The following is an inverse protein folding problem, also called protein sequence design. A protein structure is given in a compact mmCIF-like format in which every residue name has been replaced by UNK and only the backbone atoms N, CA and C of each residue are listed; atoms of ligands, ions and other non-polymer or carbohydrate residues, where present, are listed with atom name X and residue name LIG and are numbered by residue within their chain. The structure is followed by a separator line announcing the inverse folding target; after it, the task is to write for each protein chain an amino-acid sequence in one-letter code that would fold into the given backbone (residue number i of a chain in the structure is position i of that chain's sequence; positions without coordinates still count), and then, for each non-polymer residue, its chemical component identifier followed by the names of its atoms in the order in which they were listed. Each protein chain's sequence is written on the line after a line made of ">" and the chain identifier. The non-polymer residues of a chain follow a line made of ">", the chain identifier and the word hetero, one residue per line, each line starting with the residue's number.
data_IF_201903933827
#
_entry.id   IF_201903933827
#
_cell.length_a   1.000
_cell.length_b   1.000
_cell.length_c   1.000
_cell.angle_alpha   90.00
_cell.angle_beta   90.00
_cell.angle_gamma   90.00
#
_symmetry.space_group_name_H-M   'P 1'
#
loop_
_entity.id
_entity.type
_entity.pdbx_description
1 polymer ?
#
# COMPACT_ATOMS: atom_id res chain seq x y z
N UNK A 1 16.33 0.28 36.95
CA UNK A 1 17.70 0.53 35.56
C UNK A 1 18.57 -0.67 35.19
N UNK A 2 17.84 -1.25 34.27
CA UNK A 2 17.94 -2.79 33.69
C UNK A 2 19.22 -2.24 32.42
N UNK A 3 20.03 -3.13 32.87
CA UNK A 3 21.08 -3.32 31.54
C UNK A 3 20.47 -3.39 30.44
N UNK A 4 21.18 -3.44 29.15
CA UNK A 4 20.58 -3.51 27.90
C UNK A 4 19.74 -4.78 27.47
N UNK A 5 20.72 -5.90 27.48
CA UNK A 5 20.17 -7.29 27.56
C UNK A 5 18.60 -7.20 28.21
N UNK A 6 18.51 -7.21 29.69
CA UNK A 6 17.43 -6.82 30.76
C UNK A 6 16.32 -6.04 30.03
N UNK A 7 16.49 -4.86 29.01
CA UNK A 7 15.65 -3.67 28.24
C UNK A 7 15.39 -4.47 27.30
N UNK A 8 16.34 -5.15 26.50
CA UNK A 8 15.50 -6.51 25.06
C UNK A 8 14.59 -7.19 25.56
N UNK A 9 14.75 -7.99 26.91
CA UNK A 9 13.90 -9.03 27.72
C UNK A 9 12.26 -8.02 27.87
N UNK A 10 12.74 -7.27 28.00
CA UNK A 10 11.54 -6.54 28.78
C UNK A 10 10.71 -5.80 27.45
N UNK A 11 11.39 -5.65 26.28
CA UNK A 11 10.64 -5.08 25.33
C UNK A 11 9.64 -6.19 25.05
N UNK A 12 10.77 -7.33 24.37
CA UNK A 12 10.11 -8.62 24.16
C UNK A 12 9.08 -8.79 25.07
N UNK A 13 8.84 -9.25 26.46
CA UNK A 13 7.49 -9.12 26.85
C UNK A 13 6.71 -8.64 26.46
N UNK A 14 6.81 -7.65 26.78
CA UNK A 14 5.77 -6.50 26.33
C UNK A 14 4.99 -6.47 25.48
N UNK A 15 5.75 -6.49 23.89
CA UNK A 15 5.00 -6.85 22.40
C UNK A 15 4.22 -7.89 22.81
N UNK A 16 5.00 -8.90 23.51
CA UNK A 16 4.20 -10.75 23.33
C UNK A 16 2.72 -10.26 24.16
N UNK A 17 2.58 -9.26 25.17
CA UNK A 17 1.48 -9.02 25.65
C UNK A 17 0.65 -8.27 24.92
N UNK A 18 0.88 -7.25 24.24
CA UNK A 18 0.29 -6.76 23.49
C UNK A 18 -0.05 -7.88 22.09
N UNK A 19 0.57 -8.40 21.15
CA UNK A 19 -0.12 -9.60 20.72
C UNK A 19 -1.37 -10.88 21.42
N UNK A 20 -1.02 -10.91 22.67
CA UNK A 20 -2.06 -11.51 23.23
C UNK A 20 -3.09 -10.53 23.19
N UNK A 21 -3.45 -9.32 23.78
CA UNK A 21 -4.14 -8.82 23.64
C UNK A 21 -4.80 -8.31 22.19
N UNK A 22 -4.13 -8.06 21.71
CA UNK A 22 -4.57 -8.12 19.89
C UNK A 22 -5.62 -9.23 19.52
N UNK A 23 -4.96 -10.43 19.69
CA UNK A 23 -5.94 -11.80 19.47
C UNK A 23 -7.39 -11.96 20.15
N UNK A 24 -6.82 -11.63 21.55
CA UNK A 24 -8.29 -11.66 22.20
C UNK A 24 -9.37 -10.20 22.03
N UNK A 25 -9.17 -9.47 21.55
CA UNK A 25 -9.98 -8.15 21.19
C UNK A 25 -10.22 -8.39 20.01
N UNK A 26 -9.94 -9.25 18.81
CA UNK A 26 -9.66 -9.66 17.66
C UNK A 26 -11.26 -10.17 17.86
N UNK A 27 -10.77 -11.71 18.87
CA UNK A 27 -12.11 -12.43 18.83
C UNK A 27 -13.17 -11.81 19.95
N UNK A 28 -13.26 -10.95 20.23
CA UNK A 28 -14.31 -9.84 21.04
C UNK A 28 -14.89 -9.26 20.39
N UNK A 29 -13.91 -8.35 18.92
CA UNK A 29 -14.85 -7.70 17.97
C UNK A 29 -16.07 -9.20 17.39
N UNK A 30 -15.29 -9.87 16.44
CA UNK A 30 -16.12 -10.93 16.34
C UNK A 30 -17.59 -11.68 16.66
N UNK A 31 -17.13 -11.22 18.23
CA UNK A 31 -18.70 -11.88 19.15
C UNK A 31 -19.79 -10.46 19.41
N UNK A 32 -19.01 -9.37 18.89
CA UNK A 32 -19.73 -8.23 19.51
C UNK A 32 -19.76 -7.14 18.46
N UNK A 33 -20.54 -7.56 17.50
CA UNK A 33 -20.74 -6.67 16.23
C UNK A 33 -21.12 -5.01 16.39
N UNK A 34 -21.31 -4.89 17.36
CA UNK A 34 -22.03 -2.98 18.21
C UNK A 34 -21.10 -2.38 18.78
N UNK A 35 -19.64 -3.33 19.36
CA UNK A 35 -18.72 -2.65 20.03
C UNK A 35 -17.69 -1.69 19.38
N UNK A 36 -17.81 -2.24 17.73
CA UNK A 36 -16.92 -1.85 16.49
C UNK A 36 -15.92 -0.90 16.64
N UNK A 37 -16.45 0.28 16.85
CA UNK A 37 -15.64 1.48 17.17
C UNK A 37 -14.72 1.58 18.39
N UNK A 38 -15.41 1.28 19.55
CA UNK A 38 -14.70 1.89 21.26
C UNK A 38 -13.40 0.61 21.23
N UNK A 39 -13.41 -0.63 20.73
CA UNK A 39 -12.85 -1.92 20.53
C UNK A 39 -11.89 -1.70 19.50
N UNK A 40 -12.31 -0.71 18.26
CA UNK A 40 -10.99 -0.52 17.16
C UNK A 40 -9.88 0.03 17.53
N UNK A 41 -10.30 1.24 18.45
CA UNK A 41 -9.35 2.30 18.78
C UNK A 41 -8.28 1.80 20.16
N UNK A 42 -8.95 1.08 21.12
CA UNK A 42 -8.15 0.31 21.76
C UNK A 42 -7.58 -1.15 21.11
N UNK A 43 -7.84 -1.76 19.82
CA UNK A 43 -7.01 -2.58 19.15
C UNK A 43 -5.92 -1.73 18.59
N UNK A 44 -6.49 -0.62 17.74
CA UNK A 44 -5.46 0.03 17.43
C UNK A 44 -3.97 0.77 17.98
N UNK A 45 -4.30 1.21 19.27
CA UNK A 45 -3.39 1.82 20.58
C UNK A 45 -2.49 0.68 20.77
N UNK A 46 -3.36 -0.90 21.14
CA UNK A 46 -2.14 -1.62 21.49
C UNK A 46 -1.52 -2.30 20.66
N UNK A 47 -1.79 -2.32 19.09
CA UNK A 47 -1.12 -2.58 17.74
C UNK A 47 -0.32 -1.32 18.09
N UNK A 48 -0.19 0.10 17.83
CA UNK A 48 0.73 1.08 17.54
C UNK A 48 1.65 0.82 18.87
N UNK A 49 1.58 0.37 20.08
CA UNK A 49 2.60 0.05 21.41
C UNK A 49 3.25 -1.44 20.92
N UNK A 50 2.71 -2.11 20.23
CA UNK A 50 3.68 -3.01 19.65
C UNK A 50 4.37 -2.85 18.82
N UNK A 51 4.40 -2.47 18.22
CA UNK A 51 5.20 -2.04 17.07
C UNK A 51 6.39 -0.67 17.26
N UNK A 52 5.72 0.11 18.44
CA UNK A 52 6.92 1.12 18.96
C UNK A 52 8.07 -0.16 20.16
N UNK A 53 7.42 -1.09 20.59
CA UNK A 53 8.68 -1.39 21.51
C UNK A 53 9.41 -2.94 20.61
N UNK A 54 8.59 -2.78 19.80
CA UNK A 54 9.57 -3.72 18.58
C UNK A 54 10.91 -2.59 17.86
N UNK A 55 10.65 -1.67 18.04
CA UNK A 55 11.57 -0.62 17.16
C UNK A 55 12.38 -0.35 18.40
N UNK A 56 11.96 -0.28 19.94
CA UNK A 56 12.73 -0.31 21.04
C UNK A 56 13.71 -1.07 21.14
N UNK A 57 13.35 -2.76 20.67
CA UNK A 57 13.74 -3.83 21.29
C UNK A 57 15.24 -4.09 19.96
N UNK A 58 14.70 -3.71 18.51
CA UNK A 58 15.61 -3.60 17.39
C UNK A 58 16.84 -2.41 17.49
N UNK A 59 16.87 -1.34 17.94
CA UNK A 59 17.43 -0.45 18.40
C UNK A 59 18.35 -0.63 19.62
N UNK A 60 17.20 -1.58 20.91
CA UNK A 60 18.61 -1.86 21.65
C UNK A 60 19.57 -3.15 21.44
N UNK A 61 18.98 -3.55 20.20
CA UNK A 61 20.34 -4.88 19.92
C UNK A 61 20.87 -4.63 19.03
N UNK A 62 20.96 -3.36 18.33
CA UNK A 62 22.03 -2.92 17.49
C UNK A 62 23.14 -1.96 18.43
N UNK A 63 22.71 -1.36 19.68
CA UNK A 63 23.43 -0.74 20.98
C UNK A 63 24.20 -2.23 21.31
N UNK A 64 24.02 -2.89 21.92
CA UNK A 64 24.66 -4.15 22.30
C UNK A 64 25.26 -5.11 21.72
N UNK A 65 25.30 -4.78 20.07
CA UNK A 65 26.23 -5.59 18.97
C UNK A 65 27.34 -4.82 18.43
N UNK A 66 27.07 -3.41 19.31
CA UNK A 66 28.35 -2.05 19.18
C UNK A 66 29.56 -2.32 20.17
N UNK A 67 29.33 -3.37 21.42
CA UNK A 67 30.31 -3.50 22.63
C UNK A 67 30.04 -2.58 23.78
N UNK A 68 28.85 -1.87 24.10
CA UNK A 68 28.79 -0.54 24.56
C UNK A 68 28.58 -1.17 26.55
N UNK A 69 29.23 -0.49 26.71
CA UNK A 69 29.47 -1.33 28.49
C UNK A 69 28.97 -0.81 29.49
N UNK A 70 27.92 0.88 28.99
CA UNK A 70 27.82 1.44 30.02
C UNK A 70 26.52 1.95 29.29
N UNK A 71 25.33 1.67 29.82
CA UNK A 71 23.73 2.18 29.28
C UNK A 71 22.68 1.41 30.55
N UNK A 72 22.25 2.00 30.87
CA UNK A 72 20.97 2.18 32.01
C UNK A 72 20.16 3.03 31.64
N UNK A 73 18.83 2.88 31.04
CA UNK A 73 18.41 2.86 30.27
C UNK A 73 16.58 2.67 31.83
N UNK A 74 16.03 3.82 32.20
CA UNK A 74 14.91 3.51 32.55
C UNK A 74 13.41 3.51 32.33
N UNK A 75 13.50 2.44 31.90
CA UNK A 75 12.10 1.87 31.05
C UNK A 75 11.30 1.46 32.24
N UNK A 76 10.33 2.65 32.55
CA UNK A 76 9.03 2.25 33.43
C UNK A 76 8.07 0.97 32.26
N UNK A 77 8.37 -0.01 32.91
CA UNK A 77 7.85 -1.28 32.54
C UNK A 77 6.49 -1.71 33.08
N UNK A 78 6.01 -1.10 34.42
CA UNK A 78 5.22 -1.62 35.06
C UNK A 78 3.71 -1.34 34.63
N UNK A 79 3.93 0.25 34.40
CA UNK A 79 2.40 0.53 33.90
C UNK A 79 1.61 0.78 32.68
N UNK A 80 2.31 0.18 31.51
CA UNK A 80 1.92 -0.48 30.36
C UNK A 80 1.62 -1.71 30.28
N UNK A 81 2.38 -2.85 30.97
CA UNK A 81 1.57 -3.82 31.49
C UNK A 81 0.51 -4.29 32.05
N UNK A 82 0.73 -3.35 32.98
CA UNK A 82 -1.05 -3.48 33.87
C UNK A 82 -1.84 -2.78 33.30
N UNK A 83 -1.59 -1.58 32.24
CA UNK A 83 -2.61 -1.18 31.63
C UNK A 83 -3.15 -2.12 30.46
N UNK A 84 -2.31 -2.67 29.83
CA UNK A 84 -2.91 -3.87 28.51
C UNK A 84 -3.58 -5.03 29.23
N UNK A 85 -2.64 -5.55 30.58
CA UNK A 85 -3.53 -7.11 31.41
C UNK A 85 -5.27 -6.16 31.90
N UNK A 86 -5.13 -4.97 32.29
CA UNK A 86 -6.18 -4.54 33.05
C UNK A 86 -7.03 -4.37 31.73
N UNK A 87 -7.14 -4.25 29.98
CA UNK A 87 -7.71 -4.09 29.17
C UNK A 87 -8.27 -5.71 28.97
N UNK A 88 -7.40 -6.75 28.80
CA UNK A 88 -7.69 -7.81 28.67
C UNK A 88 -8.62 -8.16 29.55
N UNK A 89 -8.32 -8.01 30.95
CA UNK A 89 -9.16 -8.42 32.14
C UNK A 89 -10.93 -7.80 31.61
N UNK A 90 -10.62 -6.68 31.45
CA UNK A 90 -11.90 -5.83 30.88
C UNK A 90 -12.85 -6.54 29.66
N UNK A 91 -12.08 -6.61 28.77
CA UNK A 91 -12.44 -7.65 27.37
C UNK A 91 -12.79 -9.00 27.81
N UNK A 92 -12.60 -9.81 28.65
CA UNK A 92 -12.55 -10.78 29.69
C UNK A 92 -14.18 -11.07 30.62
N UNK A 93 -14.18 -9.77 31.19
CA UNK A 93 -15.04 -9.78 31.72
C UNK A 93 -16.16 -9.78 31.74
N UNK A 94 -15.92 -8.53 29.87
CA UNK A 94 -17.64 -8.47 29.49
C UNK A 94 -17.91 -9.62 28.73
N UNK A 95 -17.04 -11.01 28.40
CA UNK A 95 -16.94 -12.02 27.14
C UNK A 95 -17.53 -12.79 28.64
N UNK A 96 -17.38 -13.14 29.58
CA UNK A 96 -17.78 -13.81 30.96
C UNK A 96 -19.03 -13.35 31.12
N UNK A 97 -19.11 -12.39 31.45
CA UNK A 97 -20.73 -12.30 32.18
C UNK A 97 -21.82 -13.20 31.59
N UNK A 98 -22.49 -13.82 32.55
CA UNK A 98 -23.47 -14.99 31.76
C UNK A 98 -24.90 -14.90 31.23
N UNK A 99 -24.94 -13.02 30.82
CA UNK A 99 -25.79 -12.52 30.15
C UNK A 99 -25.95 -13.08 28.65
N UNK A 100 -26.96 -13.77 28.45
CA UNK A 100 -27.41 -14.48 27.10
C UNK A 100 -27.49 -13.85 25.65
N UNK A 101 -27.86 -12.80 26.55
CA UNK A 101 -28.45 -11.81 25.19
C UNK A 101 -27.38 -10.86 24.88
N UNK A 102 -27.26 -10.10 23.20
CA UNK A 102 -26.21 -9.09 22.80
C UNK A 102 -26.50 -7.37 23.79
N UNK A 103 -27.92 -6.90 23.75
CA UNK A 103 -28.42 -6.63 24.19
C UNK A 103 -27.74 -5.66 26.20
N UNK A 104 -27.54 -6.64 26.59
CA UNK A 104 -27.07 -6.55 28.04
C UNK A 104 -25.56 -6.61 27.87
N UNK A 105 -24.61 -7.01 27.38
CA UNK A 105 -23.76 -6.96 26.85
C UNK A 105 -23.50 -5.42 26.13
N UNK A 106 -23.85 -5.04 25.52
CA UNK A 106 -24.31 -3.27 25.21
C UNK A 106 -23.98 -2.30 26.23
N UNK A 107 -24.90 -2.98 27.55
CA UNK A 107 -25.23 -2.41 28.73
C UNK A 107 -23.93 -2.42 29.67
N UNK A 108 -23.84 -3.11 29.85
CA UNK A 108 -22.35 -3.13 30.53
C UNK A 108 -21.46 -2.97 29.92
N UNK A 109 -20.99 -2.85 28.75
CA UNK A 109 -19.95 -2.42 28.19
C UNK A 109 -19.58 -0.45 27.88
N UNK A 110 -21.27 -0.27 27.85
CA UNK A 110 -21.80 1.18 27.97
C UNK A 110 -21.53 1.93 29.44
N UNK A 111 -22.04 1.13 30.65
CA UNK A 111 -22.02 1.59 31.84
C UNK A 111 -20.45 1.54 32.28
N UNK A 112 -19.42 0.82 31.69
CA UNK A 112 -17.80 0.86 31.84
C UNK A 112 -17.17 2.00 30.41
N UNK A 113 -17.99 2.96 30.45
CA UNK A 113 -17.65 4.20 29.25
C UNK A 113 -16.13 4.85 30.11
N UNK A 114 -16.52 5.13 31.05
CA UNK A 114 -15.81 5.64 31.90
C UNK A 114 -13.96 5.13 32.54
N UNK A 115 -14.05 4.03 32.83
CA UNK A 115 -13.09 2.94 32.92
C UNK A 115 -12.37 2.90 31.46
N UNK A 116 -13.31 2.71 30.31
CA UNK A 116 -12.47 2.86 29.17
C UNK A 116 -11.77 3.61 28.40
N UNK A 117 -12.50 5.03 28.90
CA UNK A 117 -11.67 6.43 28.73
C UNK A 117 -10.61 6.27 29.18
N UNK A 118 -10.49 6.31 30.94
CA UNK A 118 -9.10 6.25 31.24
C UNK A 118 -8.32 4.91 30.83
N UNK A 119 -8.26 3.64 30.35
CA UNK A 119 -7.75 3.13 29.82
C UNK A 119 -6.79 3.32 28.51
N UNK A 120 -7.35 3.84 27.65
CA UNK A 120 -7.34 4.79 26.42
C UNK A 120 -6.40 5.82 26.42
N UNK A 121 -6.56 6.67 27.59
CA UNK A 121 -6.15 7.98 28.14
C UNK A 121 -4.60 6.64 28.34
N UNK A 122 -4.53 6.21 29.40
CA UNK A 122 -3.39 5.49 30.02
C UNK A 122 -2.26 4.97 28.78
N UNK A 123 -3.37 4.17 28.15
CA UNK A 123 -2.47 3.78 26.82
C UNK A 123 -1.77 4.72 25.84
N UNK A 124 -2.36 6.07 25.97
CA UNK A 124 -1.82 7.22 24.82
C UNK A 124 -0.68 7.94 26.00
N UNK A 125 -0.61 7.83 26.97
CA UNK A 125 0.57 8.26 27.44
C UNK A 125 1.56 7.47 27.73
N UNK A 126 1.44 6.07 28.06
CA UNK A 126 2.35 5.09 27.52
C UNK A 126 3.19 5.59 26.02
N UNK A 127 2.17 5.39 25.04
CA UNK A 127 2.90 5.48 23.48
C UNK A 127 3.73 6.46 23.88
N UNK A 128 3.21 7.83 24.24
CA UNK A 128 4.44 9.42 24.31
C UNK A 128 5.60 8.94 25.16
N UNK A 129 5.26 8.08 25.66
CA UNK A 129 6.62 7.44 26.99
C UNK A 129 7.62 6.52 25.75
N UNK A 130 7.01 5.73 25.29
CA UNK A 130 7.72 5.09 24.17
C UNK A 130 8.02 5.88 23.20
N UNK A 131 7.48 6.71 22.79
CA UNK A 131 7.99 7.58 22.09
C UNK A 131 8.77 8.57 22.21
N UNK A 132 9.39 8.85 23.54
CA UNK A 132 10.46 9.96 23.79
C UNK A 132 11.22 9.09 24.27
N UNK A 133 11.51 7.41 24.76
CA UNK A 133 11.94 6.17 24.73
C UNK A 133 13.21 6.79 23.20
N UNK A 134 12.13 5.95 22.63
CA UNK A 134 12.61 6.22 21.08
C UNK A 134 13.83 7.04 20.51
N UNK A 135 13.21 8.19 20.64
CA UNK A 135 14.23 9.58 20.79
C UNK A 135 15.13 9.88 21.72
N UNK A 136 15.35 9.48 22.98
CA UNK A 136 16.42 8.90 23.52
C UNK A 136 17.77 7.98 23.38
N UNK A 137 17.41 7.02 22.86
CA UNK A 137 17.83 5.68 22.52
C UNK A 137 18.53 5.79 20.91
N UNK A 138 17.41 6.97 20.13
CA UNK A 138 18.04 6.96 19.19
C UNK A 138 19.29 8.80 19.15
N UNK A 139 19.02 9.87 19.66
CA UNK A 139 19.69 10.32 20.25
C UNK A 139 21.22 9.51 20.90
N UNK A 140 21.34 8.70 21.73
CA UNK A 140 22.62 7.60 22.42
C UNK A 140 23.04 7.05 21.17
N UNK A 141 22.14 6.57 20.07
CA UNK A 141 22.47 6.01 18.92
C UNK A 141 23.29 6.82 17.81
N UNK A 142 22.65 7.98 17.72
CA UNK A 142 22.34 8.97 16.93
C UNK A 142 24.65 9.80 16.97
N UNK A 143 24.89 10.21 18.65
CA UNK A 143 26.20 10.70 19.14
C UNK A 143 27.17 9.12 18.72
N UNK A 144 26.85 8.03 18.30
CA UNK A 144 27.95 7.06 18.00
C UNK A 144 28.29 6.74 17.13
N UNK A 145 26.91 6.76 15.83
CA UNK A 145 27.13 6.59 14.38
C UNK A 145 27.41 7.71 12.60
N UNK A 146 28.10 8.08 13.02
CA UNK A 146 28.67 8.96 11.88
C UNK A 146 28.52 8.32 10.54
N UNK A 147 28.15 8.68 9.21
CA UNK A 147 27.58 7.96 8.09
C UNK A 147 26.71 7.10 8.12
N UNK A 148 25.62 6.70 8.28
CA UNK A 148 24.31 6.08 7.91
C UNK A 148 23.03 6.24 8.02
N UNK A 149 22.55 7.72 8.49
CA UNK A 149 21.73 8.14 8.93
C UNK A 149 20.56 8.75 8.54
N UNK A 150 20.74 9.65 7.49
CA UNK A 150 19.68 10.30 6.52
C UNK A 150 18.61 9.51 5.85
N UNK A 151 19.43 8.11 5.79
CA UNK A 151 18.35 7.41 4.47
C UNK A 151 17.33 6.64 5.47
N UNK A 152 17.88 6.47 6.81
CA UNK A 152 17.01 5.44 7.27
C UNK A 152 15.92 6.34 8.20
N UNK A 153 16.26 7.65 8.46
CA UNK A 153 15.44 8.72 9.46
C UNK A 153 14.25 8.85 8.37
N UNK A 154 14.58 8.87 6.67
CA UNK A 154 13.13 9.42 6.03
C UNK A 154 12.67 8.26 5.71
N UNK A 155 13.37 7.01 5.72
CA UNK A 155 12.26 5.62 5.72
C UNK A 155 11.70 5.50 6.95
N UNK A 156 12.31 5.60 7.95
CA UNK A 156 11.86 5.53 9.45
C UNK A 156 10.40 6.54 9.77
N UNK A 157 10.36 7.61 9.59
CA UNK A 157 9.45 8.91 9.69
C UNK A 157 7.60 7.80 8.47
N UNK A 158 8.49 7.60 7.41
CA UNK A 158 7.40 7.55 6.76
C UNK A 158 6.98 5.74 6.73
N UNK A 159 7.72 5.13 7.81
CA UNK A 159 6.97 3.97 7.99
C UNK A 159 5.98 4.45 9.58
N UNK A 160 6.24 5.22 10.49
CA UNK A 160 5.59 5.84 11.47
C UNK A 160 4.55 6.05 11.38
N UNK A 161 4.75 7.63 10.31
CA UNK A 161 3.33 8.74 10.51
C UNK A 161 2.22 7.81 9.08
N UNK A 162 1.31 7.54 10.20
CA UNK A 162 -0.39 7.50 9.24
C UNK A 162 -0.64 9.06 8.78
N UNK A 163 0.72 9.32 7.93
CA UNK A 163 -0.11 10.91 7.15
C UNK A 163 0.06 9.78 5.94
N UNK A 164 -0.85 10.13 4.91
CA UNK A 164 -2.17 9.61 3.73
C UNK A 164 -0.47 9.50 2.94
N UNK A 165 -0.51 7.96 2.86
CA UNK A 165 0.32 6.99 2.25
C UNK A 165 0.46 7.64 0.99
N UNK A 166 0.06 8.02 0.50
CA UNK A 166 0.09 8.40 -1.26
C UNK A 166 0.09 10.28 -1.44
N UNK A 167 -0.08 11.00 0.06
CA UNK A 167 0.06 12.15 -0.05
C UNK A 167 1.95 12.62 -0.71
N UNK A 168 1.97 13.13 -1.77
CA UNK A 168 2.94 13.64 -2.19
C UNK A 168 3.14 12.80 -3.63
N UNK A 169 2.11 12.05 -4.10
CA UNK A 169 2.02 11.77 -4.96
C UNK A 169 0.76 12.05 -6.22
N UNK A 170 0.77 13.29 -6.71
CA UNK A 170 -0.13 14.02 -8.00
C UNK A 170 -0.20 13.36 -8.89
N UNK A 171 -1.44 12.23 -8.53
CA UNK A 171 -1.70 12.60 -10.29
C UNK A 171 -3.01 13.76 -11.08
N UNK A 172 -1.72 14.23 -11.90
CA UNK A 172 -2.84 15.10 -12.14
C UNK A 172 -3.64 15.31 -12.89
N UNK A 173 -4.99 15.69 -12.69
CA UNK A 173 -6.38 15.96 -13.66
C UNK A 173 -5.64 16.60 -15.01
N UNK A 174 -6.26 16.43 -15.82
CA UNK A 174 -6.35 16.92 -17.11
C UNK A 174 -6.16 18.33 -17.26
N UNK A 175 -6.18 19.31 -15.94
CA UNK A 175 -7.30 20.47 -16.47
C UNK A 175 -6.13 21.51 -15.32
N UNK A 176 -4.96 20.83 -15.10
CA UNK A 176 -4.11 22.19 -14.62
C UNK A 176 -2.87 22.67 -15.15
N UNK A 177 -2.37 23.62 -16.01
CA UNK A 177 -1.31 24.09 -16.35
C UNK A 177 -0.45 24.68 -14.84
N UNK A 178 0.09 23.75 -14.84
CA UNK A 178 1.34 23.57 -13.28
C UNK A 178 2.75 22.97 -13.88
N UNK A 179 3.83 23.76 -14.11
CA UNK A 179 5.22 23.04 -13.82
C UNK A 179 5.02 21.92 -12.47
N UNK A 180 4.93 20.64 -12.25
CA UNK A 180 5.38 19.99 -11.46
C UNK A 180 6.00 18.90 -11.46
N UNK A 181 7.49 19.04 -11.20
CA UNK A 181 8.54 17.98 -11.41
C UNK A 181 8.57 16.50 -10.15
N UNK A 182 7.21 16.06 -9.78
CA UNK A 182 7.30 15.05 -9.43
C UNK A 182 7.76 13.64 -10.44
N UNK A 183 8.10 12.92 -9.83
CA UNK A 183 8.93 11.58 -9.90
C UNK A 183 7.51 10.68 -11.15
N UNK A 184 6.82 10.65 -12.45
CA UNK A 184 5.98 10.06 -12.69
C UNK A 184 5.39 8.76 -12.22
N UNK A 185 4.30 8.65 -11.56
CA UNK A 185 4.23 7.21 -11.02
C UNK A 185 4.00 6.12 -12.58
N UNK A 186 4.40 4.91 -12.00
CA UNK A 186 4.13 4.08 -13.20
C UNK A 186 2.78 3.61 -13.18
N UNK A 187 2.34 3.24 -14.75
CA UNK A 187 1.03 3.29 -15.11
C UNK A 187 1.02 1.37 -15.64
N UNK A 188 0.05 1.04 -14.67
CA UNK A 188 -0.68 -0.25 -15.63
C UNK A 188 -2.08 0.15 -16.29
N UNK A 189 -1.51 -0.46 -17.54
CA UNK A 189 -2.45 -0.16 -18.65
C UNK A 189 -3.34 -1.55 -18.71
N UNK A 190 -4.28 -1.39 -18.19
CA UNK A 190 -5.63 -2.60 -18.67
C UNK A 190 -6.31 -2.22 -19.29
N UNK A 191 -6.76 -1.27 -20.16
CA UNK A 191 -7.49 -1.05 -21.39
C UNK A 191 -6.38 -1.84 -22.46
N UNK A 192 -6.81 -2.49 -22.87
CA UNK A 192 -6.26 -3.36 -24.20
C UNK A 192 -6.63 -3.60 -25.14
N UNK A 193 -8.08 -2.92 -25.32
CA UNK A 193 -8.77 -3.19 -26.33
C UNK A 193 -8.98 -2.06 -27.21
N UNK A 194 -8.83 -2.25 -28.81
CA UNK A 194 -8.39 -0.54 -29.80
C UNK A 194 -10.46 -0.39 -29.93
N UNK A 195 -11.32 -1.24 -29.95
CA UNK A 195 -12.63 -1.28 -29.80
C UNK A 195 -13.39 -0.73 -28.44
N UNK A 196 -12.60 -0.20 -27.74
CA UNK A 196 -13.08 0.26 -26.17
C UNK A 196 -13.73 1.67 -26.57
N UNK A 197 -14.69 2.14 -26.54
CA UNK A 197 -15.63 3.47 -26.98
C UNK A 197 -15.37 4.70 -25.74
N UNK A 198 -14.69 4.49 -24.82
CA UNK A 198 -14.23 5.31 -23.92
C UNK A 198 -12.91 6.17 -24.15
N UNK A 199 -12.19 4.99 -25.02
CA UNK A 199 -10.64 5.36 -25.76
C UNK A 199 -10.61 6.49 -26.77
N UNK A 200 -9.76 7.65 -26.74
CA UNK A 200 -9.88 9.01 -27.96
C UNK A 200 -9.24 7.98 -28.88
N UNK A 201 -9.52 8.00 -30.36
CA UNK A 201 -8.84 7.05 -31.45
C UNK A 201 -7.46 7.49 -31.52
N UNK A 202 -7.43 8.71 -31.36
CA UNK A 202 -5.81 9.10 -31.26
C UNK A 202 -5.05 8.19 -30.21
N UNK A 203 -5.21 7.76 -29.03
CA UNK A 203 -5.12 7.71 -28.14
C UNK A 203 -4.21 5.83 -28.68
N UNK A 204 -5.62 5.44 -29.23
CA UNK A 204 -5.16 3.45 -29.91
C UNK A 204 -4.60 3.79 -30.95
N UNK A 205 -4.67 4.50 -31.40
CA UNK A 205 -3.46 4.38 -32.40
C UNK A 205 -2.01 4.74 -32.25
N UNK A 206 -1.96 5.57 -31.26
CA UNK A 206 -0.26 6.05 -30.75
C UNK A 206 0.15 4.87 -29.65
N UNK A 207 -1.07 4.34 -29.11
CA UNK A 207 -0.60 2.38 -28.69
C UNK A 207 -0.13 1.47 -29.48
N UNK A 208 -1.02 1.82 -30.66
CA UNK A 208 -0.88 0.83 -31.74
C UNK A 208 1.02 0.60 -32.03
N UNK A 209 1.13 2.10 -33.02
CA UNK A 209 2.43 2.54 -33.37
C UNK A 209 3.75 2.59 -32.45
N UNK A 210 3.06 2.59 -31.10
CA UNK A 210 4.27 2.19 -30.26
C UNK A 210 4.87 0.32 -29.93
N UNK A 211 3.81 -0.51 -29.99
CA UNK A 211 3.86 -1.75 -30.52
C UNK A 211 4.51 -2.11 -31.91
N UNK A 212 4.21 -1.41 -32.89
CA UNK A 212 4.71 -1.81 -34.06
C UNK A 212 6.23 -1.32 -34.69
N UNK A 213 6.68 0.39 -33.56
CA UNK A 213 7.70 0.72 -33.35
C UNK A 213 8.67 -0.40 -32.58
N UNK A 214 8.15 -0.57 -31.40
CA UNK A 214 8.88 -1.98 -30.82
C UNK A 214 9.21 -3.16 -31.52
N UNK A 215 8.02 -3.85 -31.96
CA UNK A 215 8.35 -4.58 -32.80
C UNK A 215 9.54 -4.69 -33.86
N UNK A 216 9.28 -3.71 -34.60
CA UNK A 216 10.65 -3.08 -35.81
C UNK A 216 11.78 -3.28 -35.58
N UNK A 217 11.81 -2.63 -33.75
CA UNK A 217 12.92 -2.65 -33.13
C UNK A 217 13.59 -1.39 -33.73
N UNK A 218 12.32 -0.01 -33.99
CA UNK A 218 12.82 1.04 -34.16
C UNK A 218 12.67 2.41 -32.70
N UNK A 219 14.10 2.06 -32.04
CA UNK A 219 13.93 2.38 -30.61
C UNK A 219 13.82 4.10 -30.79
N UNK A 220 14.59 4.54 -31.81
CA UNK A 220 13.83 5.87 -31.88
C UNK A 220 12.56 6.57 -31.44
N UNK A 221 12.25 5.82 -32.63
CA UNK A 221 10.29 6.53 -32.69
C UNK A 221 9.69 5.64 -31.36
N UNK A 222 10.25 4.89 -30.09
CA UNK A 222 9.59 4.36 -29.52
C UNK A 222 9.59 5.03 -28.58
N UNK A 223 11.31 5.86 -28.60
CA UNK A 223 11.38 6.94 -27.14
C UNK A 223 10.41 8.20 -28.08
N UNK A 224 10.10 8.74 -29.29
CA UNK A 224 9.09 9.65 -29.53
C UNK A 224 7.56 9.66 -28.96
N UNK A 225 7.38 8.21 -29.60
CA UNK A 225 5.79 7.81 -28.81
C UNK A 225 5.50 7.80 -27.37
N UNK A 226 6.70 7.37 -26.84
CA UNK A 226 6.50 7.16 -25.24
C UNK A 226 6.62 8.73 -24.27
N UNK A 227 7.21 9.62 -25.15
CA UNK A 227 7.49 10.76 -24.95
C UNK A 227 6.12 11.95 -24.63
N UNK A 228 5.36 11.21 -26.12
CA UNK A 228 4.19 11.89 -26.78
C UNK A 228 3.43 11.61 -26.16
N UNK A 229 3.28 10.33 -25.36
CA UNK A 229 2.19 9.37 -24.50
C UNK A 229 2.53 10.26 -23.10
N UNK A 230 3.63 10.48 -22.41
CA UNK A 230 3.85 11.31 -21.44
C UNK A 230 2.80 13.03 -21.49
N UNK A 231 3.45 12.86 -22.98
CA UNK A 231 3.18 15.16 -22.59
C UNK A 231 1.32 15.06 -22.78
N UNK A 232 0.93 13.96 -23.61
CA UNK A 232 -0.38 14.01 -24.00
C UNK A 232 -1.46 13.57 -23.67
N UNK A 233 -1.02 12.41 -22.26
CA UNK A 233 -1.57 11.84 -21.59
C UNK A 233 -1.46 11.98 -20.33
N UNK A 234 -0.62 12.20 -20.19
CA UNK A 234 0.24 12.07 -18.60
C UNK A 234 0.23 10.46 -18.31
N UNK A 235 0.84 9.51 -18.99
CA UNK A 235 0.68 8.19 -18.78
C UNK A 235 2.02 7.43 -19.33
N UNK A 236 2.82 6.79 -18.14
CA UNK A 236 3.91 5.97 -18.99
C UNK A 236 3.44 4.60 -19.37
N UNK A 237 3.72 4.56 -20.90
CA UNK A 237 3.96 3.78 -21.65
C UNK A 237 4.81 2.72 -21.82
N UNK A 238 5.29 2.87 -21.07
CA UNK A 238 6.70 1.70 -21.28
C UNK A 238 6.62 -0.20 -20.54
N UNK A 239 5.10 0.14 -20.27
CA UNK A 239 5.12 -1.52 -20.13
C UNK A 239 3.49 -1.48 -20.62
N UNK A 240 3.22 -0.84 -22.15
CA UNK A 240 2.33 -0.62 -22.70
C UNK A 240 2.37 -2.74 -23.02
N UNK A 241 0.81 -2.92 -23.42
CA UNK A 241 0.86 -4.33 -24.18
C UNK A 241 0.10 -3.89 -25.77
N UNK A 242 0.45 -4.67 -26.64
CA UNK A 242 -0.38 -4.27 -28.12
C UNK A 242 -1.55 -4.29 -27.66
N UNK A 243 -2.32 -3.08 -28.26
CA UNK A 243 -4.32 -3.33 -28.24
C UNK A 243 -4.47 -4.27 -29.28
N UNK A 244 -5.72 -4.75 -29.46
CA UNK A 244 -6.00 -5.84 -30.25
C UNK A 244 -7.79 -5.80 -30.15
N UNK A 245 -8.32 -5.89 -31.05
CA UNK A 245 -10.12 -5.90 -31.23
C UNK A 245 -10.31 -6.82 -30.13
N UNK A 246 -11.74 -6.38 -29.26
CA UNK A 246 -11.91 -7.42 -28.24
C UNK A 246 -12.31 -9.25 -28.79
N UNK A 247 -12.18 -9.61 -29.64
CA UNK A 247 -12.73 -10.25 -30.83
C UNK A 247 -10.97 -11.40 -30.71
N UNK A 248 -9.67 -10.87 -30.58
CA UNK A 248 -8.71 -11.30 -30.15
C UNK A 248 -8.02 -11.63 -28.79
N UNK A 249 -8.84 -11.03 -28.41
CA UNK A 249 -8.35 -11.35 -26.76
C UNK A 249 -7.75 -12.41 -26.45
N UNK A 250 -8.16 -13.24 -26.74
CA UNK A 250 -7.44 -15.36 -26.27
C UNK A 250 -5.77 -15.26 -26.86
N UNK A 251 -5.93 -14.46 -28.37
CA UNK A 251 -4.42 -14.70 -29.13
C UNK A 251 -3.59 -13.71 -28.42
N UNK A 252 -3.82 -12.79 -27.55
CA UNK A 252 -2.86 -11.63 -27.06
C UNK A 252 -1.40 -12.16 -26.37
N UNK A 253 -0.55 -12.06 -26.78
CA UNK A 253 0.80 -11.89 -26.32
C UNK A 253 1.16 -11.51 -24.61
N UNK A 254 0.71 -10.14 -25.07
CA UNK A 254 0.63 -9.61 -23.34
C UNK A 254 2.18 -9.10 -23.52
N UNK A 255 3.22 -9.28 -25.08
CA UNK A 255 4.72 -8.52 -24.63
C UNK A 255 4.22 -6.73 -24.73
N UNK A 256 5.28 -6.28 -23.98
CA UNK A 256 5.94 -5.26 -23.66
C UNK A 256 7.17 -4.93 -24.65
N UNK A 257 7.21 -3.34 -24.42
CA UNK A 257 8.42 -3.21 -25.22
C UNK A 257 9.95 -3.37 -24.62
N UNK A 258 9.80 -3.93 -23.64
CA UNK A 258 11.00 -4.75 -22.84
C UNK A 258 11.14 -6.37 -23.53
N UNK A 259 9.92 -6.83 -23.60
CA UNK A 259 10.02 -7.96 -24.42
C UNK A 259 10.68 -8.60 -25.10
N UNK A 260 9.92 -7.35 -26.07
CA UNK A 260 10.27 -6.73 -28.03
C UNK A 260 11.92 -6.71 -27.80
N UNK A 261 12.17 -6.10 -26.43
CA UNK A 261 13.95 -5.64 -26.95
C UNK A 261 14.88 -6.93 -26.59
N UNK A 262 14.37 -7.55 -25.83
CA UNK A 262 15.15 -9.10 -26.19
C UNK A 262 14.96 -9.56 -27.10
N UNK A 263 14.05 -9.54 -27.99
CA UNK A 263 13.66 -10.63 -28.86
C UNK A 263 14.41 -10.03 -30.06
N UNK A 264 14.50 -9.30 -30.02
CA UNK A 264 15.27 -8.70 -31.30
C UNK A 264 16.55 -7.89 -31.19
N UNK A 265 17.12 -8.88 -29.85
CA UNK A 265 18.64 -8.31 -29.28
C UNK A 265 18.82 -7.22 -29.36
N UNK A 266 18.18 -6.06 -28.72
CA UNK A 266 18.72 -5.07 -28.55
C UNK A 266 19.88 -4.68 -28.00
N UNK A 267 20.36 -3.41 -28.02
CA UNK A 267 21.75 -3.23 -27.29
C UNK A 267 21.33 -3.32 -26.07
N UNK A 268 22.52 -3.70 -24.99
CA UNK A 268 21.80 -3.09 -23.48
C UNK A 268 21.53 -2.07 -23.18
N UNK A 269 21.92 -0.81 -24.15
CA UNK A 269 21.89 0.58 -23.50
C UNK A 269 20.24 1.26 -23.92
N UNK A 270 19.16 0.16 -25.18
CA UNK A 270 17.93 -0.04 -25.33
C UNK A 270 17.33 -0.27 -23.93
N UNK A 271 18.12 -1.80 -23.77
CA UNK A 271 17.07 -2.33 -22.55
C UNK A 271 17.45 -1.60 -20.82
N UNK A 272 18.14 -1.37 -20.76
CA UNK A 272 18.85 -0.19 -19.23
C UNK A 272 18.04 1.44 -19.77
N UNK A 273 17.61 1.84 -20.87
CA UNK A 273 16.76 2.63 -21.20
C UNK A 273 15.11 2.16 -20.98
N UNK A 274 15.09 1.46 -21.28
CA UNK A 274 13.51 1.00 -20.89
C UNK A 274 13.35 0.73 -19.27
N UNK A 275 14.25 0.13 -19.04
CA UNK A 275 14.55 -0.17 -17.60
C UNK A 275 14.06 0.97 -16.78
N UNK A 276 14.92 2.27 -17.21
CA UNK A 276 14.73 3.45 -15.87
C UNK A 276 13.82 4.29 -16.60
N UNK A 277 12.96 3.79 -17.57
CA UNK A 277 12.36 4.98 -17.75
C UNK A 277 10.38 3.82 -17.27
N UNK A 278 10.89 2.84 -16.32
CA UNK A 278 10.15 1.95 -15.62
C UNK A 278 9.90 0.64 -15.83
N UNK A 279 9.95 0.16 -16.87
CA UNK A 279 9.84 -1.01 -17.66
C UNK A 279 10.29 -2.70 -16.15
N UNK A 280 9.02 -3.25 -16.02
CA UNK A 280 8.97 -4.38 -15.25
C UNK A 280 9.95 -5.59 -15.65
N UNK A 281 10.92 -6.00 -15.09
CA UNK A 281 11.41 -6.88 -15.66
C UNK A 281 10.54 -8.88 -14.86
N UNK A 282 10.02 -8.55 -14.13
CA UNK A 282 9.01 -9.62 -13.36
C UNK A 282 8.04 -9.66 -14.38
N UNK A 283 7.33 -8.81 -15.50
CA UNK A 283 5.82 -8.89 -15.78
C UNK A 283 6.25 -10.20 -16.93
N UNK A 284 5.70 -10.77 -17.12
CA UNK A 284 5.09 -12.02 -18.05
C UNK A 284 4.24 -11.90 -19.03
N UNK A 285 4.94 -12.59 -19.98
CA UNK A 285 3.82 -12.64 -20.97
C UNK A 285 2.56 -13.60 -21.25
N UNK A 286 1.58 -13.69 -21.71
CA UNK A 286 0.45 -14.40 -21.59
C UNK A 286 0.64 -16.14 -22.04
N UNK A 287 1.40 -15.63 -23.86
CA UNK A 287 1.62 -16.30 -24.55
C UNK A 287 2.90 -15.85 -25.72
N UNK A 288 3.78 -16.70 -25.95
CA UNK A 288 4.48 -17.01 -26.50
C UNK A 288 4.97 -18.33 -27.70
N UNK A 289 5.77 -18.44 -28.62
CA UNK A 289 6.05 -19.26 -29.02
C UNK A 289 7.26 -20.25 -28.83
N UNK A 290 8.00 -20.14 -27.61
CA UNK A 290 8.50 -20.54 -26.71
C UNK A 290 8.17 -21.66 -25.91
N UNK A 291 8.75 -22.14 -24.98
CA UNK A 291 8.55 -23.71 -24.49
C UNK A 291 7.96 -23.55 -23.09
N UNK A 292 7.60 -22.16 -22.42
CA UNK A 292 6.69 -21.50 -21.57
C UNK A 292 6.01 -20.22 -22.17
N UNK A 293 4.73 -20.45 -22.19
CA UNK A 293 4.03 -19.17 -22.69
C UNK A 293 3.85 -17.78 -21.31
N UNK A 294 4.34 -18.26 -20.27
CA UNK A 294 3.91 -16.80 -19.38
C UNK A 294 6.19 -16.50 -18.87
N UNK A 295 6.49 -16.33 -20.00
CA UNK A 295 7.61 -16.00 -19.84
C UNK A 295 8.53 -14.39 -19.57
N UNK A 296 9.42 -13.45 -18.31
CA UNK A 296 9.73 -12.96 -18.48
C UNK A 296 10.74 -12.54 -19.02
N UNK A 297 11.30 -11.24 -19.51
CA UNK A 297 12.18 -10.48 -20.42
C UNK A 297 13.62 -11.54 -20.19
N UNK A 298 13.95 -11.93 -18.39
CA UNK A 298 14.62 -12.66 -18.60
C UNK A 298 15.11 -14.27 -19.00
N UNK A 299 13.99 -14.87 -18.55
CA UNK A 299 13.46 -16.30 -19.33
C UNK A 299 13.83 -16.45 -20.95
N UNK A 300 12.71 -15.15 -21.71
CA UNK A 300 13.32 -14.98 -22.88
C UNK A 300 14.53 -14.81 -23.37
N UNK A 301 15.61 -14.24 -22.43
CA UNK A 301 16.82 -13.78 -22.79
C UNK A 301 17.52 -15.38 -22.84
N UNK A 302 17.35 -15.97 -21.61
CA UNK A 302 17.75 -17.21 -21.69
C UNK A 302 17.50 -18.39 -22.90
N UNK A 303 16.21 -18.30 -23.10
CA UNK A 303 15.55 -19.21 -23.94
C UNK A 303 16.35 -18.64 -25.63
N UNK A 304 16.85 -17.23 -25.81
CA UNK A 304 17.27 -16.83 -26.93
C UNK A 304 18.97 -16.73 -27.02
N UNK A 305 19.35 -17.62 -25.95
CA UNK A 305 20.71 -17.19 -25.98
C UNK A 305 21.62 -15.79 -25.53
N UNK A 306 20.93 -14.92 -25.29
CA UNK A 306 21.52 -13.22 -25.11
C UNK A 306 21.93 -12.90 -24.04
N UNK A 307 23.17 -13.39 -23.66
CA UNK A 307 24.35 -13.58 -22.70
C UNK A 307 24.48 -11.94 -21.91
N UNK A 308 24.26 -11.56 -23.13
CA UNK A 308 25.28 -9.64 -22.71
C UNK A 308 23.64 -9.06 -22.31
N UNK A 309 22.48 -9.80 -21.83
CA UNK A 309 21.37 -8.54 -21.54
C UNK A 309 20.66 -9.41 -20.02
N UNK A 310 21.89 -10.32 -19.74
CA UNK A 310 21.29 -11.31 -18.50
C UNK A 310 20.94 -10.18 -17.09
N UNK A 311 22.37 -9.63 -17.29
CA UNK A 311 22.65 -8.71 -15.49
C UNK A 311 21.96 -7.53 -15.72
N UNK A 312 22.01 -7.28 -16.95
CA UNK A 312 20.59 -5.57 -16.85
C UNK A 312 19.22 -5.91 -16.95
N UNK A 313 18.58 -7.53 -17.07
CA UNK A 313 17.85 -7.92 -17.12
C UNK A 313 17.31 -9.02 -15.77
N UNK A 314 18.38 -8.99 -15.17
CA UNK A 314 17.88 -10.02 -13.59
C UNK A 314 17.28 -8.91 -12.74
N UNK A 315 16.21 -9.56 -12.02
CA UNK A 315 15.56 -8.98 -11.21
C UNK A 315 16.00 -8.33 -9.81
N UNK A 316 15.46 -7.34 -9.29
CA UNK A 316 16.05 -6.66 -8.39
C UNK A 316 14.92 -6.35 -7.40
N UNK A 317 14.74 -7.56 -6.57
CA UNK A 317 13.97 -7.28 -5.21
C UNK A 317 13.76 -6.76 -4.50
N UNK A 318 13.25 -5.64 -3.95
CA UNK A 318 13.25 -4.92 -3.00
C UNK A 318 12.37 -4.77 -2.18
N UNK A 319 11.07 -5.46 -2.27
CA UNK A 319 9.81 -5.93 -1.56
C UNK A 319 9.87 -7.43 -1.82
N UNK A 320 10.58 -8.19 -0.80
CA UNK A 320 10.52 -9.57 -0.54
C UNK A 320 9.01 -9.85 0.17
N UNK A 321 7.91 -10.48 -0.66
CA UNK A 321 6.95 -11.01 -0.53
C UNK A 321 6.82 -12.55 -0.90
N UNK A 322 6.25 -13.60 0.28
CA UNK A 322 6.27 -14.78 -0.12
C UNK A 322 5.01 -14.78 -1.49
N UNK A 323 5.10 -15.80 -2.73
CA UNK A 323 4.36 -15.90 -3.75
C UNK A 323 2.99 -16.58 -3.73
N UNK A 324 2.74 -17.29 -2.37
CA UNK A 324 1.26 -17.41 -1.86
C UNK A 324 0.60 -16.02 -1.48
N UNK A 325 1.40 -15.51 -0.27
CA UNK A 325 0.73 -14.32 0.09
C UNK A 325 0.47 -13.16 -1.44
N UNK A 326 2.07 -12.60 -2.35
CA UNK A 326 1.27 -12.31 -3.52
C UNK A 326 0.13 -12.64 -4.27
N UNK A 327 -0.05 -14.21 -4.51
CA UNK A 327 -1.16 -14.50 -5.11
C UNK A 327 -2.60 -14.22 -4.11
N UNK A 328 -2.74 -14.03 -3.14
CA UNK A 328 -3.96 -13.93 -2.45
C UNK A 328 -4.19 -12.41 -2.03
N UNK A 329 -3.02 -11.58 -2.17
CA UNK A 329 -3.20 -10.23 -2.48
C UNK A 329 -3.87 -9.82 -3.88
N UNK A 330 -3.41 -10.13 -4.74
CA UNK A 330 -3.76 -10.25 -6.11
C UNK A 330 -5.25 -10.91 -6.12
N UNK A 331 -5.64 -11.68 -6.22
CA UNK A 331 -6.74 -12.01 -5.75
C UNK A 331 -7.76 -10.86 -4.71
N UNK A 332 -7.45 -10.72 -3.54
CA UNK A 332 -7.92 -9.77 -2.51
C UNK A 332 -8.50 -8.08 -3.84
N UNK A 333 -6.90 -8.26 -4.28
CA UNK A 333 -7.42 -6.81 -5.15
C UNK A 333 -8.36 -6.54 -6.41
N UNK A 334 -8.24 -7.76 -7.13
CA UNK A 334 -9.24 -8.23 -8.47
C UNK A 334 -10.19 -8.27 -8.28
N UNK A 335 -11.23 -8.85 -6.49
CA UNK A 335 -12.22 -8.85 -6.29
C UNK A 335 -12.46 -7.61 -5.67
N UNK A 336 -11.73 -6.66 -5.11
CA UNK A 336 -11.99 -5.20 -4.77
C UNK A 336 -12.40 -4.47 -5.84
N UNK A 337 -11.56 -4.71 -7.18
CA UNK A 337 -11.46 -3.90 -8.30
C UNK A 337 -13.57 -4.43 -9.20
N UNK A 338 -13.61 -6.02 -8.95
CA UNK A 338 -15.10 -6.23 -9.92
C UNK A 338 -15.74 -5.77 -8.87
N UNK A 339 -15.90 -5.48 -7.29
CA UNK A 339 -16.52 -5.13 -6.49
C UNK A 339 -17.62 -3.50 -6.75
N UNK A 340 -16.26 -2.90 -7.22
CA UNK A 340 -16.20 -1.12 -7.34
C UNK A 340 -16.52 -1.17 -8.97
N UNK A 341 -15.87 -1.58 -9.90
CA UNK A 341 -16.06 -1.28 -11.00
C UNK A 341 -16.63 -2.76 -12.24
N UNK A 342 -17.03 -3.68 -11.62
CA UNK A 342 -17.26 -5.23 -12.00
C UNK A 342 -17.61 -4.41 -13.62
N UNK A 343 -18.54 -3.73 -14.14
CA UNK A 343 -19.55 -4.42 -15.11
C UNK A 343 -18.43 -3.44 -16.20
N UNK A 344 -17.42 -2.65 -16.04
CA UNK A 344 -16.38 -1.90 -17.03
C UNK A 344 -15.53 -3.13 -17.12
N UNK A 345 -15.27 -3.34 -15.77
CA UNK A 345 -14.31 -5.03 -16.10
C UNK A 345 -14.21 -6.33 -16.92
N UNK A 346 -16.01 -6.47 -16.63
CA UNK A 346 -16.50 -7.30 -17.67
C UNK A 346 -17.05 -6.83 -18.83
N UNK A 347 -17.21 -5.85 -19.38
CA UNK A 347 -17.69 -5.49 -20.29
C UNK A 347 -16.47 -5.04 -21.25
N UNK A 348 -15.21 -4.17 -21.25
CA UNK A 348 -14.26 -3.99 -21.97
C UNK A 348 -13.14 -5.12 -21.03
N UNK A 349 -13.64 -6.33 -20.77
CA UNK A 349 -12.21 -7.11 -20.49
C UNK A 349 -10.67 -6.54 -20.08
N UNK A 350 -11.15 -5.64 -19.30
CA UNK A 350 -9.58 -5.25 -18.29
C UNK A 350 -8.87 -6.03 -17.95
N UNK A 351 -7.20 -5.51 -18.49
CA UNK A 351 -6.00 -6.66 -18.56
C UNK A 351 -5.99 -6.02 -16.58
N UNK A 352 -6.11 -6.90 -15.34
CA UNK A 352 -5.82 -6.38 -14.02
C UNK A 352 -4.74 -6.13 -13.69
N UNK A 353 -4.56 -5.65 -12.62
CA UNK A 353 -2.93 -5.36 -12.19
C UNK A 353 -2.21 -6.88 -11.45
N UNK A 354 -1.20 -7.09 -12.35
CA UNK A 354 -0.59 -8.18 -11.29
C UNK A 354 0.39 -6.92 -10.20
N UNK A 355 0.91 -8.05 -9.24
CA UNK A 355 1.83 -7.67 -7.94
C UNK A 355 2.86 -7.97 -8.27
N UNK A 356 3.74 -8.95 -8.53
CA UNK A 356 4.78 -9.42 -9.01
C UNK A 356 5.58 -8.37 -9.34
N UNK A 357 5.33 -7.51 -10.78
CA UNK A 357 6.12 -6.21 -10.55
C UNK A 357 6.53 -5.26 -9.58
N UNK A 358 5.52 -5.06 -8.56
CA UNK A 358 5.54 -4.85 -7.38
C UNK A 358 6.88 -4.98 -5.98
N UNK A 359 7.16 -6.39 -6.36
CA UNK A 359 8.29 -7.02 -5.59
C UNK A 359 9.52 -5.87 -6.41
N UNK A 360 9.56 -5.25 -7.24
CA UNK A 360 10.91 -4.32 -7.11
C UNK A 360 10.72 -2.83 -7.41
N UNK A 361 9.90 -2.38 -6.90
CA UNK A 361 9.78 -1.17 -6.72
C UNK A 361 10.17 -0.61 -5.03
N UNK A 362 10.44 0.06 -4.72
CA UNK A 362 10.79 1.16 -3.18
C UNK A 362 9.99 1.70 -2.81
N UNK A 363 8.77 1.50 -2.13
CA UNK A 363 7.65 1.75 -1.77
C UNK A 363 6.75 2.64 -2.71
N UNK A 364 7.44 2.53 -3.48
CA UNK A 364 6.48 3.26 -4.80
C UNK A 364 5.03 2.80 -5.33
N UNK A 365 4.26 3.66 -5.65
CA UNK A 365 3.35 2.91 -6.24
C UNK A 365 2.83 2.85 -7.77
N UNK A 366 1.97 2.06 -7.93
CA UNK A 366 2.00 2.16 -9.55
C UNK A 366 0.30 2.54 -9.96
N UNK A 367 -0.14 3.04 -10.80
CA UNK A 367 -1.25 3.87 -10.59
C UNK A 367 -2.14 2.87 -12.34
N UNK A 368 -3.23 2.60 -11.46
CA UNK A 368 -4.22 1.64 -12.56
C UNK A 368 -5.17 2.91 -13.19
N UNK A 369 -5.15 3.29 -14.06
CA UNK A 369 -6.71 3.95 -14.54
C UNK A 369 -7.60 3.12 -15.35
N UNK A 370 -8.80 3.98 -14.92
CA UNK A 370 -10.28 3.25 -15.18
C UNK A 370 -10.73 4.57 -16.09
N UNK A 371 -10.79 4.07 -17.69
CA UNK A 371 -11.36 4.75 -18.03
C UNK A 371 -12.94 4.98 -18.33
N UNK A 372 -13.80 5.68 -17.39
CA UNK A 372 -15.45 5.70 -17.37
C UNK A 372 -15.92 7.00 -17.16
N UNK A 373 -16.95 7.15 -16.91
CA UNK A 373 -17.38 8.93 -16.80
C UNK A 373 -16.72 9.85 -15.72
N UNK A 374 -15.92 8.88 -14.83
CA UNK A 374 -15.35 9.94 -13.64
C UNK A 374 -14.10 10.50 -14.46
N UNK A 375 -13.98 11.58 -14.54
CA UNK A 375 -12.29 11.84 -14.85
C UNK A 375 -11.29 11.78 -13.47
N UNK A 376 -10.41 10.98 -13.85
CA UNK A 376 -9.37 10.71 -12.84
C UNK A 376 -9.67 9.51 -12.18
N UNK A 377 -10.57 8.35 -12.37
CA UNK A 377 -10.91 7.23 -12.42
C UNK A 377 -9.91 6.43 -12.06
N UNK A 378 -9.59 5.70 -10.78
CA UNK A 378 -8.45 4.68 -11.18
C UNK A 378 -8.21 4.13 -9.80
N UNK A 379 -7.48 3.01 -9.50
CA UNK A 379 -6.05 2.73 -8.52
C UNK A 379 -5.26 3.02 -8.24
N UNK A 380 -4.71 3.52 -7.45
CA UNK A 380 -3.60 3.88 -7.05
C UNK A 380 -2.67 2.67 -6.29
N UNK A 381 -1.85 2.13 -5.95
CA UNK A 381 -1.39 1.11 -5.04
C UNK A 381 -0.13 0.63 -5.21
N UNK A 382 0.68 -0.08 -4.03
CA UNK A 382 1.54 -0.16 -3.81
C UNK A 382 1.62 -1.43 -2.54
N UNK A 383 2.94 -2.00 -2.19
CA UNK A 383 3.33 -3.06 -1.16
C UNK A 383 3.53 -2.36 0.32
N UNK A 384 3.42 -2.38 1.08
CA UNK A 384 3.87 -2.10 2.68
C UNK A 384 3.71 -3.74 3.11
N UNK A 385 4.93 -3.86 3.38
CA UNK A 385 5.36 -5.39 3.83
C UNK A 385 4.83 -6.30 3.32
N UNK A 386 3.49 -6.64 3.83
CA UNK A 386 2.99 -7.84 3.57
C UNK A 386 1.76 -7.79 3.08
N UNK A 387 1.20 -6.57 2.87
CA UNK A 387 0.19 -5.94 2.93
C UNK A 387 -0.25 -5.17 1.50
N UNK A 388 -1.12 -4.99 0.86
CA UNK A 388 -1.30 -4.33 -0.12
C UNK A 388 -2.31 -2.88 0.39
N UNK A 389 -1.70 -1.99 -0.06
CA UNK A 389 -2.43 -0.47 0.01
C UNK A 389 -2.98 -0.19 -1.56
N UNK A 390 -4.48 -0.14 -1.14
CA UNK A 390 -4.77 0.72 -2.63
C UNK A 390 -5.87 1.39 -2.43
N UNK A 391 -5.48 3.10 -2.73
CA UNK A 391 -6.39 4.24 -3.11
C UNK A 391 -6.93 3.78 -4.14
N UNK A 392 -8.63 3.58 -4.27
CA UNK A 392 -9.88 3.96 -5.39
C UNK A 392 -9.97 5.90 -5.26
N UNK A 393 -10.04 5.92 -6.68
CA UNK A 393 -10.54 7.58 -6.78
C UNK A 393 -11.03 7.54 -7.86
N UNK A 394 -12.62 8.17 -7.97
CA UNK A 394 -13.65 8.72 -8.54
C UNK A 394 -14.10 7.63 -9.38
N UNK A 395 -13.42 6.38 -8.64
CA UNK A 395 -14.45 5.00 -9.02
C UNK A 395 -15.94 4.43 -9.53
N UNK A 396 -15.91 5.05 -8.46
CA UNK A 396 -17.81 5.07 -7.63
C UNK A 396 -18.52 6.28 -8.18
N UNK A 397 -17.97 7.54 -7.63
CA UNK A 397 -18.57 8.49 -8.06
C UNK A 397 -17.49 10.13 -7.72
N UNK A 398 -17.79 11.33 -8.74
CA UNK A 398 -16.53 12.24 -8.72
C UNK A 398 -16.18 12.60 -7.30
N UNK A 399 -15.15 12.54 -7.05
CA UNK A 399 -14.43 13.50 -5.64
C UNK A 399 -14.61 11.82 -4.26
N UNK A 400 -14.84 11.21 -4.82
CA UNK A 400 -14.99 9.71 -4.28
C UNK A 400 -13.37 9.08 -3.92
N UNK A 401 -12.78 9.13 -2.68
CA UNK A 401 -11.36 8.55 -2.65
C UNK A 401 -12.10 7.65 -1.16
N UNK A 402 -11.19 6.74 -1.31
CA UNK A 402 -11.35 5.37 -0.42
C UNK A 402 -10.21 4.54 -0.51
N UNK A 403 -9.03 5.01 0.58
CA UNK A 403 -8.21 3.84 0.78
C UNK A 403 -8.36 2.47 1.10
N UNK A 404 -7.61 1.26 0.96
CA UNK A 404 -8.24 0.00 1.36
C UNK A 404 -6.43 -0.48 2.18
N UNK A 405 -6.39 -1.16 2.67
CA UNK A 405 -5.34 -2.34 2.98
C UNK A 405 -5.87 -3.33 3.18
N UNK A 406 -4.91 -4.28 2.54
CA UNK A 406 -5.55 -5.51 1.81
C UNK A 406 -4.59 -6.61 2.75
N UNK A 407 -4.44 -7.61 3.56
CA UNK A 407 -3.76 -8.26 4.68
C UNK A 407 -4.35 -9.74 4.67
N UNK A 408 -3.78 -10.74 4.28
CA UNK A 408 -4.16 -11.93 4.66
C UNK A 408 -5.43 -12.40 4.10
N UNK A 409 -5.94 -11.86 2.82
CA UNK A 409 -7.28 -12.08 2.15
C UNK A 409 -8.57 -11.15 2.58
N UNK A 410 -8.30 -10.41 3.85
CA UNK A 410 -9.15 -9.15 4.18
C UNK A 410 -8.69 -7.97 3.89
N UNK A 411 -9.83 -7.03 3.63
CA UNK A 411 -10.18 -5.70 3.31
C UNK A 411 -10.70 -5.00 4.46
N UNK A 412 -9.49 -3.91 4.68
CA UNK A 412 -10.10 -2.92 5.68
C UNK A 412 -10.16 -1.65 4.99
N UNK A 413 -10.97 -1.05 5.07
CA UNK A 413 -11.66 0.59 4.52
C UNK A 413 -10.95 0.84 6.00
N UNK A 414 -9.70 2.16 5.15
CA UNK A 414 -9.26 2.79 6.45
C UNK A 414 -9.61 4.30 6.42
N UNK A 415 -10.50 4.78 5.25
CA UNK A 415 -11.36 6.07 4.66
C UNK A 415 -12.06 6.55 6.14
N UNK A 416 -12.91 5.48 6.27
CA UNK A 416 -13.99 5.41 7.44
C UNK A 416 -13.66 5.85 8.71
N UNK A 417 -12.32 5.27 8.75
CA UNK A 417 -11.23 5.38 10.37
C UNK A 417 -10.40 6.56 10.19
N UNK A 418 -10.61 7.42 9.38
CA UNK A 418 -9.51 8.90 9.18
C UNK A 418 -10.21 10.11 10.17
N UNK A 419 -11.58 9.95 9.92
CA UNK A 419 -12.37 11.23 11.21
C UNK A 419 -12.61 11.09 12.63
N UNK A 420 -11.23 10.86 13.51
CA UNK A 420 -11.62 11.41 14.89
C UNK A 420 -9.96 11.58 15.07
N UNK A 421 -9.06 12.10 14.64
CA UNK A 421 -7.74 13.00 14.92
C UNK A 421 -7.38 13.72 14.00
N UNK A 422 -8.13 15.03 14.63
CA UNK A 422 -7.35 16.29 14.76
C UNK A 422 -8.08 16.98 15.86
N UNK A 423 -7.62 17.50 17.22
CA UNK A 423 -8.14 18.04 18.64
C UNK A 423 -8.16 19.47 17.84
N UNK A 424 -9.15 20.32 18.73
CA UNK A 424 -9.21 21.63 18.71
C UNK A 424 -9.11 22.36 17.86
N UNK A 425 -10.19 22.98 16.49
CA UNK A 425 -10.53 24.24 16.28
C UNK A 425 -11.50 24.21 16.99
N UNK A 426 -11.59 25.51 17.76
CA UNK A 426 -13.15 26.21 18.73
C UNK A 426 -13.85 26.78 17.81
N UNK A 427 -14.86 26.29 18.10
CA UNK A 427 -16.12 27.01 17.80
C UNK A 427 -16.43 27.98 16.66
N UNK A 428 -17.37 27.71 15.27
CA UNK A 428 -18.45 28.56 15.34
C UNK A 428 -19.21 27.63 14.58
N UNK A 429 -20.42 27.50 14.82
CA UNK A 429 -21.92 27.19 15.17
C UNK A 429 -22.74 27.98 14.64
N UNK A 430 -23.13 28.53 13.44
CA UNK A 430 -23.96 28.75 12.66
C UNK A 430 -24.54 27.78 11.63
N UNK A 431 -25.80 27.76 12.06
CA UNK A 431 -27.46 27.19 11.34
C UNK A 431 -27.09 27.96 10.41
N UNK A 432 -27.38 27.28 9.22
CA UNK A 432 -28.00 27.45 8.49
C UNK A 432 -29.67 26.57 7.71
N UNK A 433 -30.47 27.28 7.86
CA UNK A 433 -31.32 26.26 7.63
C UNK A 433 -31.82 25.70 6.15
N UNK A 434 -32.39 24.25 6.17
CA UNK A 434 -32.90 23.63 5.77
C UNK A 434 -34.01 24.54 5.15
N UNK A 435 -34.25 24.41 3.39
CA UNK A 435 -35.25 25.32 2.99
C UNK A 435 -36.45 24.04 3.35
N UNK A 436 -37.29 24.98 3.86
CA UNK A 436 -38.71 24.53 4.02
C UNK A 436 -39.57 24.13 2.47
N UNK A 437 -39.73 23.11 2.35
CA UNK A 437 -40.47 21.96 1.30
C UNK A 437 -42.10 22.28 1.88
N UNK A 438 -42.74 23.33 2.23
CA UNK A 438 -44.02 23.68 2.28
C UNK A 438 -44.45 24.98 1.15
N UNK A 439 -45.50 24.42 0.35
CA UNK A 439 -45.59 25.88 -0.51
C UNK A 439 -45.04 25.74 -1.95
N UNK A 440 -45.51 24.47 -2.86
CA UNK A 440 -46.32 24.74 -4.29
C UNK A 440 -47.42 23.63 -4.33
N UNK A 441 -48.74 24.28 -4.36
CA UNK A 441 -49.18 23.96 -5.00
C UNK A 441 -49.16 23.87 -6.90
#
# INVERSE_FOLDING_TARGET
>A
MADIIGAIGLATQLASCCIQAISALKRFTEDVRSAESDLAEVLMRVQRSHNLLDIIRAALIEIKNSNAREFGVAISVDGLRETVNDILKLAQDVARSEARLSLIRKVTWSLQKSRKARLVECLKDHEKDLLNLITAVNVIAQLRSQTGMEAKIREVTARAELVDAFSGITVVDDDEEGEDKGEMVRTWLGHIHTDDDHLPEGYCQLRWDLSDAAFLGSWPRVWDILQEARDRYNESWVNAIRMKPHAEFNVMSFWTPLHQAVYMSAPVTVVQKLINLGAFRTLRTRWTEFDHLDVTPLELAYDLEETDLQEALCPVIRNAVPAKILAQLQQSFHNLIRQQAGYLVDINRLYLPLLEPLTELHMSAVWFPIRCNHPGAGYLYRLDGRDLLVQSRNVVAVSHEVTYRLADSEIFDVTENAVIFAGYATKVVEKVNAPDISGLL
#
